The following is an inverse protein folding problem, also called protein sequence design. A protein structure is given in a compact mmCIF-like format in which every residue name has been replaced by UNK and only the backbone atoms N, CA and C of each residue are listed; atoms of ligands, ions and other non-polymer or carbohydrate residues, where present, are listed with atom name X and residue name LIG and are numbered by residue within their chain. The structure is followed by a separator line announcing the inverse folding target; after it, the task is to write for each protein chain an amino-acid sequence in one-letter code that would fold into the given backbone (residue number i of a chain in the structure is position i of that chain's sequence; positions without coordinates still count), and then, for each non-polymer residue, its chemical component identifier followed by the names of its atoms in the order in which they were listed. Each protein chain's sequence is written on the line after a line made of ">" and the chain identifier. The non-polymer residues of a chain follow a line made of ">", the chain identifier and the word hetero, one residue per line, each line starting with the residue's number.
data_IF_544449575060
#
_entry.id   IF_544449575060
#
_cell.length_a   1.000
_cell.length_b   1.000
_cell.length_c   1.000
_cell.angle_alpha   90.00
_cell.angle_beta   90.00
_cell.angle_gamma   90.00
#
_symmetry.space_group_name_H-M   'P 1'
#
loop_
_entity.id
_entity.type
_entity.pdbx_description
1 polymer ?
#
# COMPACT_ATOMS: atom_id res chain seq x y z
N UNK A 1 17.14 1.26 -1.15
CA UNK A 1 17.49 2.14 -1.06
C UNK A 1 17.35 2.40 -2.69
N UNK A 2 17.41 3.46 -2.97
CA UNK A 2 16.99 3.97 -4.41
C UNK A 2 18.36 3.78 -5.26
N UNK A 3 18.41 2.56 -5.99
CA UNK A 3 19.73 2.81 -6.90
C UNK A 3 19.98 4.00 -7.81
N UNK A 4 18.39 4.88 -8.07
CA UNK A 4 18.65 5.32 -9.41
C UNK A 4 18.12 6.83 -8.41
N UNK A 5 18.58 7.73 -7.28
CA UNK A 5 18.40 9.13 -6.42
C UNK A 5 20.04 8.58 -5.94
N UNK A 6 20.98 7.91 -5.86
CA UNK A 6 22.21 7.95 -5.56
C UNK A 6 23.22 8.71 -6.69
N UNK A 7 23.64 9.98 -6.51
CA UNK A 7 24.14 10.60 -7.34
C UNK A 7 25.10 9.47 -8.24
N UNK A 8 25.32 9.42 -9.51
CA UNK A 8 26.32 8.71 -10.38
C UNK A 8 27.42 8.47 -9.83
N UNK A 9 28.23 9.19 -8.79
CA UNK A 9 29.43 9.35 -8.34
C UNK A 9 29.26 8.32 -6.90
N UNK A 10 28.19 8.38 -5.97
CA UNK A 10 27.95 7.84 -5.09
C UNK A 10 27.39 6.23 -5.27
N UNK A 11 27.39 5.85 -6.47
CA UNK A 11 26.63 4.67 -6.41
C UNK A 11 28.15 4.43 -7.61
N UNK A 12 28.80 4.60 -8.43
CA UNK A 12 30.23 3.99 -8.70
C UNK A 12 31.09 4.08 -6.98
N UNK A 13 31.37 4.55 -5.78
CA UNK A 13 31.54 4.03 -5.04
C UNK A 13 30.88 3.05 -4.38
N UNK A 14 29.84 2.88 -4.10
CA UNK A 14 29.57 1.97 -3.36
C UNK A 14 28.91 0.72 -4.26
N UNK A 15 28.57 0.18 -5.55
CA UNK A 15 28.36 -0.67 -6.27
C UNK A 15 29.33 -1.54 -6.07
N UNK A 16 30.60 -1.36 -6.42
CA UNK A 16 31.78 -2.35 -6.20
C UNK A 16 31.71 -3.36 -4.78
N UNK A 17 31.57 -2.98 -3.74
CA UNK A 17 31.17 -3.30 -2.05
C UNK A 17 29.26 -4.07 -2.07
N UNK A 18 28.97 -4.17 -3.29
CA UNK A 18 27.88 -5.06 -3.26
C UNK A 18 27.77 -5.94 -4.15
N UNK A 19 27.37 -7.50 -3.60
CA UNK A 19 27.34 -8.63 -4.11
C UNK A 19 26.25 -8.35 -5.71
N UNK A 20 26.71 -9.07 -6.46
CA UNK A 20 25.66 -9.34 -8.03
C UNK A 20 24.49 -9.41 -7.60
N UNK A 21 24.30 -10.04 -6.29
CA UNK A 21 22.91 -11.03 -5.90
C UNK A 21 22.38 -9.48 -5.56
N UNK A 22 22.87 -8.91 -4.67
CA UNK A 22 22.39 -7.64 -3.91
C UNK A 22 21.95 -6.55 -4.85
N UNK A 23 22.38 -6.69 -5.95
CA UNK A 23 22.01 -5.69 -6.95
C UNK A 23 20.58 -5.95 -7.83
N UNK A 24 20.72 -7.55 -8.10
CA UNK A 24 19.23 -7.80 -8.20
C UNK A 24 18.35 -8.15 -7.94
N UNK A 25 18.82 -8.47 -6.64
CA UNK A 25 17.80 -8.13 -5.38
C UNK A 25 16.77 -6.71 -4.87
N UNK A 26 17.84 -5.57 -5.39
CA UNK A 26 17.08 -4.37 -5.18
C UNK A 26 16.66 -4.12 -6.65
N UNK A 27 16.91 -4.51 -7.62
CA UNK A 27 16.05 -4.37 -8.83
C UNK A 27 14.85 -4.82 -9.05
N UNK A 28 14.79 -6.25 -8.36
CA UNK A 28 13.91 -7.03 -8.42
C UNK A 28 12.62 -7.14 -7.48
N UNK A 29 13.09 -6.54 -6.31
CA UNK A 29 12.56 -6.05 -4.99
C UNK A 29 10.81 -6.12 -5.20
N UNK A 30 10.32 -5.25 -6.19
CA UNK A 30 8.97 -5.30 -6.83
C UNK A 30 8.54 -6.72 -7.43
N UNK A 31 9.22 -7.11 -8.36
CA UNK A 31 9.14 -8.50 -8.27
C UNK A 31 8.59 -9.85 -7.88
N UNK A 32 9.37 -9.90 -7.11
CA UNK A 32 9.88 -10.26 -5.84
C UNK A 32 8.24 -10.13 -4.84
N UNK A 33 8.48 -9.32 -4.69
CA UNK A 33 6.75 -8.89 -3.57
C UNK A 33 5.65 -9.68 -4.00
N UNK A 34 5.81 -9.72 -5.38
CA UNK A 34 4.19 -9.72 -6.30
C UNK A 34 4.09 -11.52 -6.39
N UNK A 35 5.18 -11.59 -6.74
CA UNK A 35 5.34 -13.35 -6.42
C UNK A 35 5.34 -13.97 -5.03
N UNK A 36 5.76 -13.10 -3.85
CA UNK A 36 5.33 -14.04 -2.38
C UNK A 36 3.73 -13.90 -2.22
N UNK A 37 3.09 -12.63 -2.62
CA UNK A 37 1.68 -12.88 -2.82
C UNK A 37 0.89 -13.83 -3.73
N UNK A 38 1.28 -14.24 -5.40
CA UNK A 38 0.31 -14.42 -5.57
C UNK A 38 1.61 -15.60 -6.75
N UNK A 39 0.76 -16.90 -6.63
CA UNK A 39 1.66 -17.60 -7.49
C UNK A 39 1.33 -18.03 -9.04
N UNK A 40 0.01 -17.30 -9.16
CA UNK A 40 -0.98 -17.06 -10.52
C UNK A 40 -1.64 -15.90 -11.15
N UNK A 41 -0.75 -15.30 -12.24
CA UNK A 41 -1.25 -14.16 -12.72
C UNK A 41 -3.16 -13.92 -13.02
N UNK A 42 -3.47 -14.56 -12.84
CA UNK A 42 -4.82 -14.86 -13.80
C UNK A 42 -5.98 -13.90 -13.03
N UNK A 43 -5.91 -13.62 -11.61
CA UNK A 43 -6.41 -12.76 -10.89
C UNK A 43 -6.20 -11.04 -11.17
N UNK A 44 -4.71 -11.39 -11.12
CA UNK A 44 -4.23 -9.93 -11.30
C UNK A 44 -4.86 -9.24 -12.95
N UNK A 45 -4.37 -10.64 -13.53
CA UNK A 45 -4.77 -9.75 -15.14
C UNK A 45 -6.26 -9.06 -15.35
N UNK A 46 -6.87 -10.29 -14.64
CA UNK A 46 -8.26 -9.80 -14.81
C UNK A 46 -8.55 -8.07 -13.85
N UNK A 47 -8.12 -8.30 -13.24
CA UNK A 47 -8.61 -6.76 -12.16
C UNK A 47 -7.72 -5.49 -12.94
N UNK A 48 -6.36 -5.99 -13.98
CA UNK A 48 -5.79 -4.80 -14.77
C UNK A 48 -7.10 -4.50 -16.18
N UNK A 49 -7.72 -5.61 -16.32
CA UNK A 49 -8.69 -5.55 -17.45
C UNK A 49 -9.91 -4.91 -17.01
N UNK A 50 -10.49 -5.12 -16.05
CA UNK A 50 -11.62 -4.54 -15.56
C UNK A 50 -11.48 -3.23 -14.79
N UNK A 51 -10.37 -2.72 -14.23
CA UNK A 51 -9.77 -1.47 -13.47
C UNK A 51 -9.50 -0.47 -14.34
N UNK A 52 -9.58 0.57 -14.20
CA UNK A 52 -9.05 1.88 -14.43
C UNK A 52 -7.84 2.57 -14.44
N UNK A 53 -7.07 1.24 -13.35
CA UNK A 53 -5.39 1.47 -12.72
C UNK A 53 -5.25 0.36 -12.45
N UNK A 54 -3.53 -0.12 -12.52
CA UNK A 54 -2.83 -0.90 -12.10
C UNK A 54 -3.12 -1.29 -10.91
N UNK A 55 -3.14 -2.31 -10.78
CA UNK A 55 -3.08 -3.17 -9.13
C UNK A 55 -1.63 -2.70 -7.98
N UNK A 56 -1.68 -2.57 -6.88
CA UNK A 56 -0.87 -1.77 -6.21
C UNK A 56 -0.98 -1.82 -4.75
N UNK A 57 0.65 -2.37 -4.78
CA UNK A 57 0.52 -2.16 -3.40
C UNK A 57 1.09 -1.26 -2.77
N UNK A 58 0.40 -0.99 -1.34
CA UNK A 58 0.91 0.50 -0.56
C UNK A 58 1.01 -0.54 1.02
N UNK A 59 2.60 0.25 1.36
CA UNK A 59 3.04 -0.29 3.05
C UNK A 59 4.26 0.42 3.15
N UNK A 60 4.70 0.49 4.09
CA UNK A 60 5.78 1.31 4.43
C UNK A 60 7.13 -0.15 4.26
N UNK A 61 8.27 0.30 4.35
CA UNK A 61 9.58 -0.52 3.99
C UNK A 61 9.36 -1.65 3.09
N UNK A 62 8.30 -1.25 1.61
CA UNK A 62 8.71 -2.41 0.78
C UNK A 62 10.16 -2.13 0.16
N UNK A 63 10.80 -1.33 0.30
CA UNK A 63 12.53 -1.88 -0.77
C UNK A 63 13.00 -2.76 0.55
N UNK A 64 12.78 -2.50 1.49
CA UNK A 64 13.67 -3.97 2.27
C UNK A 64 13.28 -5.07 2.64
N UNK A 65 12.36 -4.78 1.56
CA UNK A 65 11.66 -6.77 1.54
C UNK A 65 13.05 -7.64 0.72
N UNK A 66 13.12 -8.80 1.15
CA UNK A 66 14.28 -9.85 0.78
C UNK A 66 13.58 -11.20 0.70
N UNK A 67 13.44 -11.45 -0.84
CA UNK A 67 12.38 -12.63 -0.64
C UNK A 67 13.30 -14.03 -0.26
N UNK A 68 14.72 -14.36 -0.04
CA UNK A 68 15.48 -15.03 0.76
C UNK A 68 15.24 -14.98 2.38
N UNK A 69 14.98 -14.17 2.50
CA UNK A 69 14.68 -14.02 4.20
C UNK A 69 13.29 -14.79 4.56
N UNK A 70 13.70 -15.57 5.74
CA UNK A 70 12.81 -16.74 6.53
C UNK A 70 11.34 -15.83 6.71
N UNK A 71 11.23 -14.51 7.16
CA UNK A 71 10.50 -13.38 7.94
C UNK A 71 10.47 -12.11 7.53
N UNK A 72 9.96 -11.97 6.62
CA UNK A 72 10.13 -10.15 5.96
C UNK A 72 9.39 -9.91 6.90
N UNK A 73 8.11 -9.58 8.09
CA UNK A 73 7.19 -8.96 8.97
C UNK A 73 6.42 -7.50 8.12
N UNK A 74 6.10 -7.86 7.08
CA UNK A 74 5.89 -6.88 6.36
C UNK A 74 4.43 -6.42 6.23
N UNK A 75 3.54 -5.25 6.39
CA UNK A 75 2.39 -5.26 6.19
C UNK A 75 2.17 -4.07 4.99
N UNK A 76 1.31 -4.83 4.35
CA UNK A 76 0.86 -4.51 2.87
C UNK A 76 -1.15 -4.35 2.81
N UNK A 77 -1.32 -2.91 1.78
CA UNK A 77 -2.53 -3.03 1.40
C UNK A 77 -2.44 -2.84 0.26
N UNK A 78 -3.31 -4.61 -0.52
CA UNK A 78 -3.58 -4.51 -2.22
C UNK A 78 -4.71 -3.83 -2.29
N UNK A 79 -4.48 -2.55 -3.89
CA UNK A 79 -5.66 -1.82 -3.76
C UNK A 79 -5.93 -1.62 -5.17
N UNK A 80 -6.70 -1.65 -6.08
CA UNK A 80 -7.47 -1.60 -6.97
C UNK A 80 -8.21 -0.74 -8.15
N UNK A 81 -8.58 0.18 -7.37
CA UNK A 81 -9.08 1.30 -7.61
C UNK A 81 -10.49 0.69 -8.58
N UNK A 82 -11.34 -0.09 -8.16
CA UNK A 82 -12.34 -1.06 -8.80
C UNK A 82 -13.81 -0.18 -8.65
N UNK A 83 -14.14 1.18 -9.42
CA UNK A 83 -15.05 1.65 -9.41
C UNK A 83 -16.34 1.20 -9.85
N UNK A 84 -16.52 -0.17 -10.42
CA UNK A 84 -17.24 -0.65 -11.23
C UNK A 84 -17.96 -1.80 -9.94
N UNK A 85 -17.24 -2.04 -9.34
CA UNK A 85 -17.50 -2.91 -8.39
C UNK A 85 -17.21 -4.59 -8.51
N UNK A 86 -16.99 -4.75 -9.90
CA UNK A 86 -17.09 -5.98 -9.64
C UNK A 86 -16.23 -7.22 -9.65
N UNK A 87 -14.88 -6.43 -9.30
CA UNK A 87 -14.09 -7.33 -9.11
C UNK A 87 -14.35 -8.00 -7.40
N UNK A 88 -15.10 -7.33 -6.85
CA UNK A 88 -15.76 -8.39 -5.82
C UNK A 88 -16.16 -9.71 -5.97
N UNK A 89 -16.70 -9.86 -6.91
CA UNK A 89 -17.47 -11.23 -7.17
C UNK A 89 -16.14 -11.91 -7.71
N UNK A 90 -15.50 -11.66 -8.04
CA UNK A 90 -14.10 -12.45 -8.41
C UNK A 90 -12.97 -12.92 -7.08
N UNK A 91 -14.16 -12.51 -5.95
CA UNK A 91 -12.87 -12.81 -4.41
C UNK A 91 -12.64 -14.63 -4.49
N UNK A 92 -13.18 -15.36 -4.93
CA UNK A 92 -13.00 -16.89 -4.82
C UNK A 92 -11.86 -17.02 -5.88
N UNK A 93 -11.57 -16.28 -6.65
CA UNK A 93 -10.76 -16.52 -7.94
C UNK A 93 -9.32 -16.02 -7.39
N UNK A 94 -9.31 -14.68 -6.81
CA UNK A 94 -8.53 -13.87 -6.27
C UNK A 94 -7.67 -14.80 -4.54
N UNK A 95 -8.63 -15.53 -4.28
CA UNK A 95 -7.78 -16.40 -3.36
C UNK A 95 -7.22 -17.35 -3.60
N UNK A 96 -7.86 -18.23 -5.07
CA UNK A 96 -7.22 -19.27 -5.48
C UNK A 96 -5.86 -19.15 -6.16
N UNK A 97 -5.42 -17.46 -6.30
CA UNK A 97 -4.56 -17.17 -6.69
C UNK A 97 -3.53 -17.15 -6.17
N UNK A 98 -3.19 -16.79 -4.77
CA UNK A 98 -2.56 -16.87 -3.65
C UNK A 98 -1.42 -17.72 -3.49
N UNK A 99 -0.64 -17.43 -3.16
CA UNK A 99 0.44 -18.50 -3.06
C UNK A 99 0.11 -19.36 -2.22
N UNK A 100 0.50 -20.37 -1.47
CA UNK A 100 -0.37 -21.54 -0.93
C UNK A 100 0.47 -21.16 1.17
N UNK A 101 -0.67 -22.04 1.66
CA UNK A 101 -0.49 -21.91 3.05
C UNK A 101 -0.98 -20.41 3.70
N UNK A 102 -1.37 -19.82 3.00
CA UNK A 102 -2.06 -18.53 3.81
C UNK A 102 -3.29 -18.76 4.24
N UNK A 103 -3.38 -17.61 5.36
CA UNK A 103 -4.32 -18.13 6.73
C UNK A 103 -5.35 -16.40 6.06
N UNK A 104 -6.72 -16.35 5.95
CA UNK A 104 -7.65 -15.00 6.00
C UNK A 104 -7.78 -14.91 6.98
N UNK A 105 -7.66 -13.66 7.32
CA UNK A 105 -8.94 -13.12 8.72
C UNK A 105 -10.12 -12.38 8.47
N UNK A 106 -10.77 -12.72 8.05
CA UNK A 106 -12.24 -11.77 7.78
C UNK A 106 -12.61 -10.72 8.42
N UNK A 107 -12.58 -10.51 9.55
CA UNK A 107 -12.83 -9.43 10.82
C UNK A 107 -11.68 -8.12 10.38
N UNK A 108 -10.09 -8.80 10.04
CA UNK A 108 -9.31 -7.48 9.48
C UNK A 108 -9.18 -7.26 8.13
N UNK A 109 -9.77 -8.19 7.38
CA UNK A 109 -9.38 -8.30 5.71
C UNK A 109 -8.22 -8.33 5.53
N UNK A 110 -7.27 -9.16 6.04
CA UNK A 110 -6.13 -9.04 6.01
C UNK A 110 -5.76 -11.09 5.85
N UNK A 111 -4.72 -11.08 5.00
CA UNK A 111 -4.47 -12.35 4.40
C UNK A 111 -2.91 -12.67 4.91
N UNK A 112 -2.26 -13.80 6.28
CA UNK A 112 -1.13 -13.62 6.33
C UNK A 112 -0.62 -14.85 5.68
N UNK A 113 0.42 -14.63 5.16
CA UNK A 113 1.37 -15.66 4.36
C UNK A 113 2.37 -16.05 5.32
N UNK A 114 3.11 -17.30 4.92
CA UNK A 114 4.51 -17.78 5.23
C UNK A 114 5.75 -17.22 5.51
N UNK A 115 5.74 -16.71 4.00
CA UNK A 115 6.96 -15.60 4.15
C UNK A 115 7.20 -14.34 5.04
N UNK A 116 5.74 -14.11 5.80
CA UNK A 116 5.48 -12.97 6.96
C UNK A 116 4.81 -11.64 6.12
N UNK A 117 4.93 -12.10 5.16
CA UNK A 117 3.99 -10.84 4.87
C UNK A 117 2.39 -10.67 4.94
N UNK A 118 2.06 -9.69 5.83
CA UNK A 118 0.66 -9.48 6.10
C UNK A 118 -0.18 -8.62 4.53
N UNK A 119 -1.25 -8.94 3.87
CA UNK A 119 -2.00 -8.42 2.85
C UNK A 119 -3.25 -8.09 3.37
N UNK A 120 -3.66 -6.34 3.19
CA UNK A 120 -4.84 -6.22 3.39
C UNK A 120 -5.60 -5.93 2.29
N UNK A 121 -6.84 -6.75 2.26
CA UNK A 121 -7.39 -6.67 0.90
C UNK A 121 -8.94 -6.36 1.02
N UNK A 122 -8.96 -5.17 1.71
CA UNK A 122 -10.47 -4.64 2.68
C UNK A 122 -11.46 -4.30 1.37
N UNK A 123 -10.22 -3.58 -0.07
CA UNK A 123 -10.81 -3.07 -1.66
C UNK A 123 -11.09 -4.28 -2.08
N UNK A 124 -10.72 -5.35 -2.15
CA UNK A 124 -11.06 -6.19 -3.08
C UNK A 124 -12.46 -7.01 -2.84
N UNK A 125 -12.56 -6.87 -1.10
CA UNK A 125 -13.43 -7.97 -0.42
C UNK A 125 -14.94 -6.75 -0.79
N UNK A 126 -14.47 -5.39 -0.01
CA UNK A 126 -15.92 -4.09 -0.36
C UNK A 126 -16.19 -3.75 -1.70
N UNK A 127 -15.19 -3.37 -2.42
CA UNK A 127 -15.87 -2.53 -3.84
C UNK A 127 -16.12 -0.95 -3.58
N UNK A 128 -15.40 -0.51 -2.35
CA UNK A 128 -16.22 0.30 -2.05
C UNK A 128 -15.08 1.71 -2.80
N UNK A 129 -15.96 3.12 -3.20
CA UNK A 129 -15.01 4.18 -3.95
C UNK A 129 -14.12 4.62 -2.33
N UNK A 130 -14.31 4.45 -1.68
CA UNK A 130 -13.62 4.73 -0.33
C UNK A 130 -13.06 3.56 0.75
N UNK A 131 -11.64 3.32 0.74
CA UNK A 131 -10.56 2.14 1.40
C UNK A 131 -10.12 2.34 2.65
N UNK A 132 -11.06 1.21 3.70
CA UNK A 132 -10.57 1.34 4.92
C UNK A 132 -9.37 0.57 5.09
N UNK A 133 -7.97 1.18 5.57
CA UNK A 133 -6.88 0.83 6.23
C UNK A 133 -6.57 1.28 7.80
N UNK A 134 -5.77 0.44 7.83
CA UNK A 134 -5.04 0.71 9.19
C UNK A 134 -3.93 1.54 9.20
N UNK A 135 -4.37 2.49 9.33
CA UNK A 135 -3.30 3.90 8.86
C UNK A 135 -2.38 3.96 9.77
N UNK A 136 -1.82 3.63 10.83
CA UNK A 136 -0.80 3.22 11.81
C UNK A 136 0.43 1.66 10.88
N UNK A 137 -0.41 0.81 9.91
CA UNK A 137 0.44 0.02 9.75
C UNK A 137 0.51 0.42 8.51
N UNK A 138 -0.01 1.27 7.57
CA UNK A 138 0.24 1.57 6.42
C UNK A 138 1.33 2.85 6.04
N UNK A 139 1.71 3.46 7.18
CA UNK A 139 2.23 4.75 7.39
C UNK A 139 3.34 4.45 8.23
N UNK A 140 4.15 5.18 8.66
CA UNK A 140 5.03 5.35 9.79
C UNK A 140 5.94 6.85 9.48
N UNK A 141 5.88 7.45 10.63
CA UNK A 141 6.89 8.86 10.77
C UNK A 141 8.39 8.74 10.78
N UNK A 142 8.80 9.56 10.00
CA UNK A 142 9.90 9.82 9.79
C UNK A 142 10.39 11.48 9.97
N UNK A 143 11.39 11.50 10.34
CA UNK A 143 12.03 13.41 10.80
C UNK A 143 11.51 13.68 9.54
N UNK A 144 10.92 13.73 8.25
CA UNK A 144 10.53 14.30 7.51
C UNK A 144 9.46 14.37 6.99
N UNK A 145 8.56 13.85 8.00
CA UNK A 145 7.21 13.36 7.81
C UNK A 145 6.49 12.21 8.07
N UNK A 146 5.34 11.84 7.66
CA UNK A 146 4.88 11.08 7.23
C UNK A 146 5.21 10.10 6.25
N UNK A 147 5.66 8.83 6.35
CA UNK A 147 6.42 7.47 5.20
C UNK A 147 5.28 6.68 4.48
N UNK A 148 5.39 6.22 3.21
CA UNK A 148 5.05 5.01 2.75
C UNK A 148 5.51 5.45 1.51
N UNK A 149 5.44 3.66 0.87
CA UNK A 149 5.90 3.26 -0.28
C UNK A 149 4.84 2.30 -0.89
N UNK A 150 4.98 2.49 -2.07
CA UNK A 150 3.96 1.98 -3.56
C UNK A 150 4.77 1.00 -4.08
N UNK A 151 4.02 -0.15 -4.93
CA UNK A 151 4.81 -0.96 -6.04
C UNK A 151 3.29 -1.07 -7.01
N UNK A 152 3.09 -0.57 -8.19
CA UNK A 152 2.50 -1.51 -8.87
C UNK A 152 2.36 -2.46 -9.55
N UNK A 153 1.98 -3.15 -10.38
CA UNK A 153 1.89 -4.55 -11.08
C UNK A 153 2.07 -4.11 -12.25
N UNK A 154 2.26 -3.72 -12.95
CA UNK A 154 2.99 -3.13 -14.02
C UNK A 154 3.65 -2.63 -14.04
N UNK A 155 4.23 -1.56 -13.48
CA UNK A 155 5.67 -0.92 -12.99
C UNK A 155 5.98 -1.37 -11.96
N UNK A 156 6.93 -2.37 -11.42
CA UNK A 156 7.62 -3.24 -10.41
C UNK A 156 8.74 -2.30 -10.04
N UNK A 157 8.81 -0.68 -10.07
CA UNK A 157 9.22 -0.18 -9.40
C UNK A 157 8.82 0.25 -7.87
N UNK A 158 9.95 0.58 -6.85
CA UNK A 158 8.99 0.74 -5.54
C UNK A 158 9.32 2.04 -5.36
N UNK A 159 8.17 2.76 -4.77
CA UNK A 159 8.41 4.41 -5.18
C UNK A 159 7.98 4.61 -3.54
N UNK A 160 8.60 5.53 -3.10
CA UNK A 160 8.22 6.47 -1.83
C UNK A 160 7.32 7.81 -2.04
N UNK A 161 6.38 7.51 -1.86
CA UNK A 161 5.18 8.42 -2.04
C UNK A 161 5.62 9.66 -0.97
N UNK A 162 5.53 10.65 -1.94
CA UNK A 162 5.75 12.20 -1.41
C UNK A 162 5.01 12.95 -0.57
N UNK A 163 5.24 13.61 0.46
CA UNK A 163 4.72 13.89 1.49
C UNK A 163 3.37 15.06 0.97
N UNK A 164 3.77 15.64 -0.29
CA UNK A 164 2.64 16.51 -1.68
C UNK A 164 1.62 15.59 -1.64
N UNK A 165 1.84 14.59 -1.91
CA UNK A 165 0.80 13.64 -2.48
C UNK A 165 -0.11 12.50 -1.45
N UNK A 166 -0.05 13.18 -0.54
CA UNK A 166 -0.58 12.65 1.19
C UNK A 166 -1.62 13.80 1.41
N UNK A 167 -2.64 13.81 1.12
CA UNK A 167 -3.63 14.95 1.29
C UNK A 167 -4.67 15.00 3.05
N UNK A 168 -4.29 15.44 3.50
CA UNK A 168 -4.97 15.72 4.88
C UNK A 168 -6.73 15.58 4.58
N UNK A 169 -7.53 14.36 5.19
CA UNK A 169 -8.86 15.01 5.04
C UNK A 169 -9.32 15.45 6.22
N UNK A 170 -10.54 16.06 6.19
CA UNK A 170 -10.81 16.49 7.12
C UNK A 170 -12.75 16.54 7.47
N UNK A 171 -12.93 15.56 7.71
CA UNK A 171 -14.48 15.75 7.57
C UNK A 171 -15.66 16.07 8.90
N UNK A 172 -14.45 17.23 9.42
CA UNK A 172 -15.28 18.09 10.27
C UNK A 172 -15.27 19.78 9.63
N UNK A 173 -14.90 19.67 8.93
CA UNK A 173 -14.34 21.33 8.27
C UNK A 173 -15.68 21.76 7.24
N UNK A 174 -16.50 22.52 7.60
CA UNK A 174 -17.86 23.10 7.15
C UNK A 174 -17.66 24.80 6.97
N UNK A 175 -17.05 24.49 5.57
CA UNK A 175 -17.69 25.50 5.09
C UNK A 175 -17.84 25.56 3.38
N UNK A 176 -18.73 25.16 3.39
CA UNK A 176 -20.04 24.98 2.02
C UNK A 176 -21.31 24.34 1.70
N UNK A 177 -22.38 24.90 2.09
CA UNK A 177 -23.53 23.99 1.93
C UNK A 177 -23.57 22.97 0.87
N UNK A 178 -22.59 22.48 0.26
CA UNK A 178 -22.48 21.63 -1.08
C UNK A 178 -21.51 20.63 -1.05
N UNK A 179 -20.27 20.51 -0.21
CA UNK A 179 -19.24 19.50 -0.40
C UNK A 179 -19.79 18.02 0.61
N UNK A 180 -20.37 17.48 -0.31
CA UNK A 180 -20.80 16.01 -0.25
C UNK A 180 -19.50 15.05 1.29
N UNK A 181 -17.90 15.77 0.98
CA UNK A 181 -17.37 14.37 0.89
C UNK A 181 -15.86 15.48 1.83
N UNK A 182 -16.47 16.19 3.04
CA UNK A 182 -15.18 17.19 4.04
C UNK A 182 -14.49 17.61 3.21
N UNK A 183 -13.37 18.23 3.39
CA UNK A 183 -12.77 19.47 2.95
C UNK A 183 -10.81 18.86 3.37
N UNK A 184 -10.13 18.94 2.19
CA UNK A 184 -9.22 18.74 1.83
C UNK A 184 -7.94 19.92 2.35
N UNK A 185 -7.19 19.54 3.17
CA UNK A 185 -6.38 20.09 4.00
C UNK A 185 -4.56 20.16 3.77
N UNK A 186 -4.25 20.64 2.47
CA UNK A 186 -2.88 20.61 1.45
C UNK A 186 -2.07 19.58 2.42
N UNK A 187 -0.99 19.23 2.20
CA UNK A 187 -0.30 18.36 1.93
C UNK A 187 -0.17 17.96 3.79
N UNK A 188 -0.52 16.55 4.33
CA UNK A 188 0.01 15.97 5.48
C UNK A 188 1.53 15.81 5.78
N UNK A 189 2.21 16.27 7.06
CA UNK A 189 3.61 17.21 7.20
C UNK A 189 3.21 16.13 8.60
N UNK A 190 1.99 15.09 9.35
CA UNK A 190 2.58 14.59 10.31
C UNK A 190 1.52 13.36 10.30
N UNK A 191 1.78 12.07 10.84
CA UNK A 191 0.66 10.97 11.36
C UNK A 191 -0.17 11.32 11.89
N UNK A 192 -0.42 12.43 12.39
CA UNK A 192 -1.34 12.71 13.29
C UNK A 192 -2.63 13.43 12.58
N UNK A 193 -2.09 13.93 11.44
CA UNK A 193 -2.56 14.85 10.43
C UNK A 193 -3.68 14.14 9.50
N UNK A 194 -3.35 12.36 8.81
CA UNK A 194 -4.48 11.48 8.82
C UNK A 194 -5.01 10.67 9.53
N UNK A 195 -4.84 10.85 10.88
CA UNK A 195 -5.81 9.84 11.73
C UNK A 195 -7.49 9.67 11.31
N UNK A 196 -7.43 10.84 10.54
CA UNK A 196 -9.49 10.91 10.11
C UNK A 196 -9.29 10.41 8.79
N UNK A 197 -8.39 10.42 8.20
CA UNK A 197 -8.29 10.16 6.64
C UNK A 197 -7.47 10.74 5.66
N UNK A 198 -6.91 10.25 4.60
CA UNK A 198 -6.05 11.59 3.75
C UNK A 198 -6.31 10.47 2.19
N UNK A 199 -5.74 11.38 1.02
CA UNK A 199 -6.55 11.09 -0.17
C UNK A 199 -4.67 10.81 -0.86
N UNK A 200 -4.73 10.06 -1.34
CA UNK A 200 -3.65 9.45 -2.02
C UNK A 200 -3.38 9.79 -3.39
N UNK A 201 -2.49 10.81 -3.84
CA UNK A 201 -2.04 10.30 -5.62
C UNK A 201 -1.10 9.57 -5.96
N UNK A 202 -0.99 8.74 -6.20
CA UNK A 202 -0.07 7.68 -7.20
C UNK A 202 0.33 7.87 -8.03
N UNK A 203 1.15 7.44 -8.99
CA UNK A 203 1.98 7.74 -10.11
C UNK A 203 2.52 6.46 -10.53
N UNK A 204 1.72 5.87 -11.84
CA UNK A 204 1.95 4.75 -12.51
C UNK A 204 2.50 5.40 -13.72
N UNK A 205 4.14 5.42 -14.06
CA UNK A 205 4.00 6.28 -15.02
C UNK A 205 3.76 7.86 -15.15
N UNK A 206 2.91 8.19 -16.27
CA UNK A 206 2.59 9.07 -16.08
C UNK A 206 0.98 9.42 -16.01
N UNK A 207 0.09 8.32 -15.40
CA UNK A 207 -1.06 8.18 -14.70
C UNK A 207 -0.94 8.94 -13.33
N UNK A 208 -2.02 9.50 -13.10
CA UNK A 208 -2.29 9.52 -11.74
C UNK A 208 -3.22 9.17 -11.26
N UNK A 209 -3.36 8.32 -10.12
CA UNK A 209 -4.71 7.66 -9.57
C UNK A 209 -4.88 8.02 -8.18
N UNK A 210 -6.24 8.44 -7.87
CA UNK A 210 -6.68 9.45 -6.41
C UNK A 210 -7.10 8.18 -5.61
N UNK A 211 -6.38 8.07 -4.41
CA UNK A 211 -7.27 6.71 -3.36
C UNK A 211 -7.92 7.65 -2.35
N UNK A 212 -9.34 7.69 -1.59
CA UNK A 212 -9.61 7.91 -0.79
C UNK A 212 -9.54 6.90 0.27
N UNK A 213 -8.56 7.17 1.14
CA UNK A 213 -8.37 6.11 2.53
C UNK A 213 -9.11 6.62 3.79
N UNK A 214 -9.52 5.82 4.49
CA UNK A 214 -10.49 6.19 5.43
C UNK A 214 -9.63 5.20 6.82
N UNK A 215 -9.85 6.04 7.97
CA UNK A 215 -8.69 4.93 9.34
C UNK A 215 -10.30 3.89 9.44
N UNK A 216 -9.68 2.76 9.53
CA UNK A 216 -10.48 1.42 9.85
C UNK A 216 -10.33 1.35 11.98
N UNK A 217 -11.38 1.82 12.55
CA UNK A 217 -11.47 2.30 13.67
C UNK A 217 -11.29 1.17 14.23
N UNK A 218 -10.24 1.27 15.15
CA UNK A 218 -8.95 0.09 15.82
C UNK A 218 -9.78 0.42 17.23
N UNK A 219 -11.00 -0.13 17.71
CA UNK A 219 -11.38 0.02 18.94
C UNK A 219 -10.55 0.72 19.86
N UNK A 220 -10.49 1.31 20.27
CA UNK A 220 -9.79 2.21 21.31
C UNK A 220 -10.09 1.17 22.65
N UNK A 221 -9.08 0.24 23.44
CA UNK A 221 -9.55 -0.26 24.60
C UNK A 221 -9.11 0.89 25.62
N UNK A 222 -10.67 1.07 25.91
CA UNK A 222 -11.20 1.76 26.63
C UNK A 222 -10.71 1.03 28.02
N UNK A 223 -9.86 1.74 28.24
CA UNK A 223 -9.03 1.49 29.87
C UNK A 223 -9.97 1.86 31.14
N UNK A 224 -11.60 1.38 31.33
CA UNK A 224 -12.63 2.38 31.97
C UNK A 224 -11.39 1.91 33.41
N UNK A 225 -10.67 2.84 34.18
CA UNK A 225 -10.24 2.72 35.13
C UNK A 225 -11.63 2.63 36.07
N UNK A 226 -12.02 1.42 36.88
CA UNK A 226 -13.00 1.00 37.54
C UNK A 226 -12.20 1.43 39.04
N UNK A 227 -12.72 2.85 39.31
CA UNK A 227 -12.62 3.50 41.21
C UNK A 227 -13.67 3.16 41.33
#
# INVERSE_FOLDING_TARGET
>A
MKLFSIPHDIWLDIKDFLAPSDIENILDTGRGLWQQIFKDPTWIDTAVKSGQSSPVLIGHNLSSFRSRKSSNCLYLSLVVNDISGDLRDTSQTFFSTLQNGWRYDKEKFEVYFSSGITLNIYDIINGDETIKLPLERIFTNKKKGIYTEYCYYKDLSIRELQPSNIIKWDPSYKTTPWARLGWWNGPSSKGRDIRMGCKLTLLDGDTETVYIILPTRLKRKLWAKIT
#
